data_IF_376053889983
#
_entry.id   IF_376053889983
#
_cell.length_a   1.000
_cell.length_b   1.000
_cell.length_c   1.000
_cell.angle_alpha   90.00
_cell.angle_beta   90.00
_cell.angle_gamma   90.00
#
_symmetry.space_group_name_H-M   'P 1'
#
loop_
_entity.id
_entity.type
_entity.pdbx_description
1 polymer ?
#
# COMPACT_ATOMS: atom_id res chain seq x y z
N UNK A 1 6.99 12.03 21.86
CA UNK A 1 6.35 11.67 20.84
C UNK A 1 5.76 10.43 21.20
N UNK A 2 4.31 10.02 21.57
CA UNK A 2 3.96 9.02 22.44
C UNK A 2 3.91 7.62 21.35
N UNK A 3 4.77 6.77 21.29
CA UNK A 3 5.38 5.54 20.52
C UNK A 3 4.26 5.14 20.31
N UNK A 4 2.95 4.93 20.60
CA UNK A 4 1.85 4.14 20.24
C UNK A 4 0.68 4.91 19.22
N UNK A 5 0.87 6.36 19.12
CA UNK A 5 -0.26 6.84 18.11
C UNK A 5 -0.11 7.04 16.68
N UNK A 6 1.29 7.00 16.54
CA UNK A 6 1.65 6.72 15.25
C UNK A 6 1.10 5.34 14.71
N UNK A 7 1.28 4.38 15.29
CA UNK A 7 0.95 2.77 14.95
C UNK A 7 -0.52 2.88 14.34
N UNK A 8 -1.12 4.03 15.20
CA UNK A 8 -2.51 3.73 15.18
C UNK A 8 -3.25 4.79 14.04
N UNK A 9 -2.19 5.73 13.60
CA UNK A 9 -2.77 6.49 12.29
C UNK A 9 -2.01 5.81 11.22
N UNK A 10 -1.16 5.02 11.25
CA UNK A 10 -0.60 4.55 10.35
C UNK A 10 -2.40 3.36 9.74
N UNK A 11 -2.17 2.91 11.00
CA UNK A 11 -3.73 1.17 10.94
C UNK A 11 -4.52 2.19 9.88
N UNK A 12 -4.75 3.09 10.50
CA UNK A 12 -6.25 4.26 10.23
C UNK A 12 -5.75 4.19 8.25
N UNK A 13 -4.90 4.71 8.13
CA UNK A 13 -4.32 5.28 6.63
C UNK A 13 -4.35 3.72 6.07
N UNK A 14 -3.97 2.83 6.38
CA UNK A 14 -4.04 1.44 5.80
C UNK A 14 -5.32 1.30 5.20
N UNK A 15 -6.09 1.35 5.96
CA UNK A 15 -7.68 0.74 6.29
C UNK A 15 -7.78 1.53 5.29
N UNK A 16 -8.12 2.97 5.18
CA UNK A 16 -8.60 3.76 4.08
C UNK A 16 -8.17 3.86 2.63
N UNK A 17 -6.37 4.01 2.79
CA UNK A 17 -6.49 3.28 1.34
C UNK A 17 -6.70 2.02 0.39
N UNK A 18 -6.51 0.96 1.67
CA UNK A 18 -7.20 -0.44 1.39
C UNK A 18 -9.08 -0.43 0.94
N UNK A 19 -9.75 0.73 1.62
CA UNK A 19 -10.84 0.67 1.18
C UNK A 19 -10.90 1.40 -0.55
N UNK A 20 -10.13 2.44 -0.44
CA UNK A 20 -10.18 2.99 -1.72
C UNK A 20 -9.46 2.47 -3.43
N UNK A 21 -8.95 1.60 -2.32
CA UNK A 21 -8.71 0.54 -3.90
C UNK A 21 -9.56 -0.39 -3.79
N UNK A 22 -10.22 -1.02 -2.91
CA UNK A 22 -11.55 -1.60 -3.24
C UNK A 22 -12.45 -0.87 -4.29
N UNK A 23 -12.80 0.23 -3.41
CA UNK A 23 -13.54 1.23 -4.50
C UNK A 23 -13.33 1.04 -5.81
N UNK A 24 -12.09 1.43 -6.18
CA UNK A 24 -11.78 1.95 -7.10
C UNK A 24 -11.77 1.06 -8.35
N UNK A 25 -11.20 -0.21 -7.95
CA UNK A 25 -10.84 -1.50 -8.65
C UNK A 25 -12.26 -2.65 -8.56
N UNK A 26 -13.21 -2.43 -7.95
CA UNK A 26 -14.25 -3.48 -7.79
C UNK A 26 -14.42 -4.50 -7.90
N UNK A 27 -14.84 -5.34 -8.74
CA UNK A 27 -14.50 -6.76 -9.56
C UNK A 27 -13.83 -6.98 -9.82
N UNK A 28 -12.80 -5.92 -10.80
CA UNK A 28 -11.72 -5.87 -11.39
C UNK A 28 -10.25 -6.15 -10.08
N UNK A 29 -10.68 -6.07 -8.70
CA UNK A 29 -9.03 -6.10 -7.95
C UNK A 29 -9.14 -7.68 -7.62
N UNK A 30 -7.80 -8.59 -8.10
CA UNK A 30 -7.75 -9.70 -7.61
C UNK A 30 -7.16 -9.66 -6.22
N UNK A 31 -6.22 -8.79 -5.82
CA UNK A 31 -5.58 -8.53 -4.79
C UNK A 31 -4.78 -7.14 -4.33
N UNK A 32 -4.44 -7.29 -3.46
CA UNK A 32 -3.51 -6.23 -2.61
C UNK A 32 -2.59 -6.67 -1.56
N UNK A 33 -1.18 -6.57 -1.64
CA UNK A 33 -0.44 -7.45 -0.88
C UNK A 33 0.34 -5.56 -0.35
N UNK A 34 0.41 -5.70 0.89
CA UNK A 34 1.65 -4.84 2.06
C UNK A 34 2.95 -5.47 1.96
N UNK A 35 3.82 -4.78 1.33
CA UNK A 35 5.47 -5.26 1.73
C UNK A 35 5.68 -4.34 2.74
N UNK A 36 7.13 -3.97 2.21
CA UNK A 36 8.13 -3.26 3.42
C UNK A 36 8.48 -3.56 4.63
N UNK A 37 9.15 -2.49 5.57
CA UNK A 37 9.76 -2.82 6.74
C UNK A 37 8.94 -2.77 7.75
N UNK A 38 7.54 -2.18 6.99
CA UNK A 38 6.59 -2.62 8.31
C UNK A 38 5.89 -3.95 8.76
N UNK A 39 5.83 -4.78 7.78
CA UNK A 39 5.23 -6.42 8.02
C UNK A 39 5.51 -7.13 9.59
N UNK A 40 6.85 -6.38 9.56
CA UNK A 40 7.84 -6.68 10.75
C UNK A 40 7.27 -6.05 12.24
N UNK A 41 6.52 -5.65 12.67
CA UNK A 41 6.02 -4.96 13.47
C UNK A 41 7.03 -3.82 13.85
N UNK A 42 7.74 -3.39 13.69
CA UNK A 42 9.11 -2.41 13.60
C UNK A 42 9.19 -1.20 12.60
N UNK A 43 7.88 -1.11 12.10
CA UNK A 43 7.65 0.65 11.15
C UNK A 43 7.99 2.29 12.16
N UNK A 44 8.55 2.36 11.62
CA UNK A 44 9.52 3.71 12.27
C UNK A 44 8.20 4.89 11.76
N UNK A 45 7.78 6.15 12.02
CA UNK A 45 6.90 7.02 11.26
C UNK A 45 7.42 7.24 10.27
N UNK A 46 8.60 7.24 10.04
CA UNK A 46 9.37 7.44 8.61
C UNK A 46 9.60 6.26 7.71
N UNK A 47 8.88 5.33 7.48
CA UNK A 47 8.80 4.14 6.88
C UNK A 47 7.99 4.49 5.71
N UNK A 48 8.33 3.95 4.53
CA UNK A 48 7.51 4.25 2.99
C UNK A 48 6.93 3.10 3.29
N UNK A 49 5.75 2.99 2.85
CA UNK A 49 4.62 1.95 2.46
C UNK A 49 4.49 1.47 0.78
N UNK A 50 5.16 0.02 0.58
CA UNK A 50 5.45 -0.89 -0.21
C UNK A 50 3.81 -1.80 -0.52
N UNK A 51 3.12 -1.48 -1.73
CA UNK A 51 2.24 -1.95 -2.20
C UNK A 51 2.42 -2.82 -3.72
N UNK A 52 1.53 -3.81 -3.57
CA UNK A 52 1.02 -4.53 -5.02
C UNK A 52 -0.08 -4.74 -4.96
N UNK A 53 -0.81 -4.03 -6.36
CA UNK A 53 -1.94 -4.19 -6.39
C UNK A 53 -2.18 -4.88 -7.39
N UNK A 54 -2.67 -5.85 -7.67
CA UNK A 54 -3.19 -6.92 -8.79
C UNK A 54 -4.55 -6.82 -9.33
N UNK A 55 -5.07 -6.18 -10.57
CA UNK A 55 -5.97 -6.29 -11.25
C UNK A 55 -5.81 -6.35 -12.43
N UNK A 56 -7.43 -7.33 -12.71
CA UNK A 56 -7.70 -6.96 -14.50
C UNK A 56 -7.75 -5.67 -15.39
N UNK A 57 -8.05 -5.91 -16.14
CA UNK A 57 -8.04 -4.75 -17.24
C UNK A 57 -6.92 -3.79 -17.19
N UNK A 58 -6.00 -3.86 -16.63
CA UNK A 58 -4.56 -2.86 -16.43
C UNK A 58 -4.17 -2.59 -18.20
N UNK A 59 -4.12 -1.17 -18.70
CA UNK A 59 -3.58 -0.62 -19.35
C UNK A 59 -2.32 -1.77 -19.29
N UNK A 60 -1.58 -1.86 -21.00
CA UNK A 60 -0.60 -2.72 -21.21
C UNK A 60 0.66 -1.61 -20.80
N UNK A 61 1.42 -1.86 -19.33
CA UNK A 61 2.48 -1.09 -18.62
C UNK A 61 3.91 -1.46 -19.53
N UNK A 62 4.50 -0.51 -20.15
CA UNK A 62 6.01 -0.15 -20.16
C UNK A 62 5.86 0.71 -20.02
N UNK A 63 6.50 1.36 -18.99
CA UNK A 63 7.57 2.25 -18.41
C UNK A 63 8.98 1.40 -18.82
N UNK A 64 9.75 1.85 -19.83
CA UNK A 64 11.05 1.78 -19.52
C UNK A 64 11.52 1.99 -18.02
N UNK A 65 12.25 0.93 -17.38
CA UNK A 65 12.98 1.24 -16.35
C UNK A 65 13.65 2.91 -16.28
N UNK A 66 13.74 3.72 -15.36
CA UNK A 66 14.34 5.05 -15.35
C UNK A 66 15.81 4.07 -14.72
N UNK A 67 16.30 4.09 -16.18
CA UNK A 67 18.21 3.87 -15.63
C UNK A 67 18.38 5.69 -14.77
N UNK A 68 19.58 5.78 -14.00
CA UNK A 68 19.69 6.90 -12.97
C UNK A 68 18.42 7.38 -11.83
#
# INVERSE_FOLDING_TARGET
MNLTGYKEHYNRFIQQLLARIKDFYQERLVSVAIFGSVVRGIFRPDSDIDLLVVAEGLPRGRRPGRLF
#
